data_IF_034910931695
#
_entry.id   IF_034910931695
#
_cell.length_a   1.000
_cell.length_b   1.000
_cell.length_c   1.000
_cell.angle_alpha   90.00
_cell.angle_beta   90.00
_cell.angle_gamma   90.00
#
_symmetry.space_group_name_H-M   'P 1'
#
loop_
_entity.id
_entity.type
_entity.pdbx_description
1 polymer ?
#
# COMPACT_ATOMS: atom_id res chain seq x y z
N UNK A 1 -12.67 -76.55 20.24
CA UNK A 1 -12.16 -77.08 19.55
C UNK A 1 -10.71 -76.42 19.72
N UNK A 2 -9.61 -76.90 19.43
CA UNK A 2 -8.16 -76.78 19.22
C UNK A 2 -7.94 -76.60 17.96
N UNK A 3 -6.08 -76.06 17.63
CA UNK A 3 -5.25 -76.65 16.81
C UNK A 3 -5.02 -75.16 15.98
N UNK A 4 -3.97 -74.88 16.13
CA UNK A 4 -2.69 -75.17 15.71
C UNK A 4 -1.79 -73.62 16.14
N UNK A 5 -0.42 -73.90 16.31
CA UNK A 5 0.68 -74.45 16.28
C UNK A 5 2.12 -73.82 17.12
N UNK A 6 2.81 -74.90 17.50
CA UNK A 6 4.29 -74.30 18.13
C UNK A 6 5.38 -74.06 17.54
N UNK A 7 6.13 -73.14 17.23
CA UNK A 7 7.78 -73.34 17.15
C UNK A 7 8.26 -72.69 17.85
N UNK A 8 9.45 -73.10 18.42
CA UNK A 8 10.34 -73.06 18.91
C UNK A 8 11.35 -71.99 18.92
N UNK A 9 12.40 -71.55 20.09
CA UNK A 9 13.32 -70.39 20.22
C UNK A 9 14.01 -70.76 19.22
N UNK A 10 14.59 -69.23 19.27
CA UNK A 10 16.04 -68.94 18.55
C UNK A 10 16.42 -67.31 19.63
N UNK A 11 17.27 -66.56 20.37
CA UNK A 11 18.48 -67.35 20.74
C UNK A 11 19.19 -65.75 20.17
N UNK A 12 19.68 -65.18 21.05
CA UNK A 12 20.82 -63.55 21.11
C UNK A 12 20.71 -63.25 20.40
N UNK A 13 20.47 -61.81 20.48
CA UNK A 13 21.68 -61.17 20.84
C UNK A 13 21.36 -59.40 21.61
N UNK A 14 22.39 -59.05 22.60
CA UNK A 14 22.13 -57.50 23.40
C UNK A 14 23.01 -56.73 22.18
N UNK A 15 21.93 -55.64 21.55
CA UNK A 15 22.94 -54.36 21.12
C UNK A 15 22.07 -53.40 21.88
N UNK A 16 23.43 -52.87 22.52
CA UNK A 16 23.69 -51.61 23.09
C UNK A 16 23.82 -50.61 22.48
N UNK A 17 22.92 -49.34 21.85
CA UNK A 17 22.75 -48.32 21.17
C UNK A 17 23.36 -47.40 21.84
N UNK A 18 24.84 -46.82 21.93
CA UNK A 18 25.75 -45.51 22.49
C UNK A 18 24.98 -44.74 21.77
N UNK A 19 23.80 -43.78 22.23
CA UNK A 19 23.38 -42.14 22.33
C UNK A 19 24.57 -41.53 21.97
N UNK A 20 25.20 -41.04 20.87
CA UNK A 20 26.00 -39.95 21.06
C UNK A 20 24.81 -39.13 20.82
N UNK A 21 24.83 -38.35 22.31
CA UNK A 21 24.31 -36.55 21.82
C UNK A 21 25.10 -35.40 21.26
N UNK A 22 24.60 -35.53 19.96
CA UNK A 22 25.46 -33.91 19.40
C UNK A 22 24.50 -32.61 19.80
N UNK A 23 25.37 -31.75 20.73
CA UNK A 23 24.86 -31.10 21.10
C UNK A 23 24.75 -29.89 19.99
N UNK A 24 23.52 -30.08 19.51
CA UNK A 24 23.24 -28.93 18.09
C UNK A 24 22.74 -27.48 19.09
N UNK A 25 23.99 -26.59 19.53
CA UNK A 25 23.03 -25.37 20.25
C UNK A 25 22.64 -24.29 18.78
N UNK A 26 21.21 -24.33 18.83
CA UNK A 26 20.65 -23.73 17.61
C UNK A 26 20.79 -22.04 18.57
N UNK A 27 21.78 -21.33 17.92
CA UNK A 27 22.02 -20.22 18.76
C UNK A 27 20.38 -19.14 17.83
N UNK A 28 19.90 -19.03 19.16
CA UNK A 28 18.63 -18.04 18.74
C UNK A 28 19.01 -16.73 18.34
N UNK A 29 19.19 -16.75 17.59
CA UNK A 29 19.55 -15.37 16.67
C UNK A 29 17.76 -14.60 17.07
N UNK A 30 18.16 -13.61 17.80
CA UNK A 30 16.84 -12.89 17.30
C UNK A 30 17.45 -12.22 16.49
N UNK A 31 15.27 -12.09 16.01
CA UNK A 31 15.52 -10.78 14.78
C UNK A 31 16.23 -9.26 15.00
N UNK A 32 16.88 -9.55 14.42
CA UNK A 32 17.59 -7.92 14.26
C UNK A 32 16.27 -7.27 13.84
N UNK A 33 16.47 -6.07 15.07
CA UNK A 33 14.96 -5.07 14.70
C UNK A 33 15.55 -4.19 13.18
N UNK A 34 14.80 -4.79 12.33
CA UNK A 34 14.52 -4.04 11.02
C UNK A 34 14.28 -2.65 11.90
N UNK A 35 15.49 -1.73 11.66
CA UNK A 35 15.30 -0.20 11.92
C UNK A 35 14.42 -0.02 10.74
N UNK A 36 13.38 0.81 11.51
CA UNK A 36 12.35 1.18 10.80
C UNK A 36 12.78 2.36 9.97
N UNK A 37 12.78 2.73 8.75
CA UNK A 37 13.36 3.63 8.15
C UNK A 37 12.73 4.98 8.33
N UNK A 38 13.53 6.07 8.55
CA UNK A 38 12.66 7.53 9.18
C UNK A 38 11.74 7.93 8.50
N UNK A 39 10.08 7.95 9.10
CA UNK A 39 9.01 8.43 8.66
C UNK A 39 9.52 10.20 8.35
N UNK A 40 9.27 10.04 7.06
CA UNK A 40 9.72 12.25 6.92
C UNK A 40 8.29 12.51 6.56
N UNK A 41 8.48 13.90 5.88
CA UNK A 41 7.50 14.78 6.46
C UNK A 41 5.79 14.21 5.29
N UNK A 42 6.72 13.83 4.33
CA UNK A 42 6.26 13.66 3.31
C UNK A 42 4.71 11.96 3.45
N UNK A 43 5.85 11.28 3.87
CA UNK A 43 4.86 10.13 4.35
C UNK A 43 4.05 10.79 5.44
N UNK A 44 4.18 11.13 6.16
CA UNK A 44 3.55 11.99 7.56
C UNK A 44 1.92 12.62 6.87
N UNK A 45 2.66 13.63 6.02
CA UNK A 45 1.61 14.61 5.33
C UNK A 45 0.36 13.87 4.46
N UNK A 46 1.19 12.32 3.94
CA UNK A 46 0.13 11.74 2.79
C UNK A 46 -0.73 10.59 3.79
N UNK A 47 -0.34 10.62 4.92
CA UNK A 47 -1.09 9.74 5.88
C UNK A 47 -1.78 10.53 6.55
N UNK A 48 -2.02 11.70 6.94
CA UNK A 48 -2.88 12.91 6.95
C UNK A 48 -3.86 13.18 6.15
N UNK A 49 -3.59 13.33 4.83
CA UNK A 49 -4.32 13.17 3.75
C UNK A 49 -5.10 11.97 3.51
N UNK A 50 -4.86 10.99 3.43
CA UNK A 50 -5.41 9.92 3.27
C UNK A 50 -6.51 9.78 4.51
N UNK A 51 -6.14 10.48 5.80
CA UNK A 51 -6.97 10.27 6.82
C UNK A 51 -8.13 11.47 6.77
N UNK A 52 -8.33 12.14 5.83
CA UNK A 52 -9.20 13.33 5.42
C UNK A 52 -8.91 14.73 6.05
N UNK A 53 -7.50 14.69 7.01
CA UNK A 53 -7.72 15.89 7.87
C UNK A 53 -7.54 17.04 6.58
N UNK A 54 -8.11 18.08 7.22
CA UNK A 54 -8.21 19.60 6.52
C UNK A 54 -7.31 20.54 7.00
N UNK A 55 -6.93 20.31 8.10
CA UNK A 55 -5.81 21.02 8.54
C UNK A 55 -4.50 20.39 8.27
N UNK A 56 -3.67 20.74 7.07
CA UNK A 56 -2.66 19.69 7.02
C UNK A 56 -1.26 21.17 6.68
N UNK A 57 -0.39 21.27 7.29
CA UNK A 57 0.60 22.32 7.44
C UNK A 57 1.59 21.81 5.93
N UNK A 58 2.49 22.55 5.16
CA UNK A 58 3.15 22.25 4.28
C UNK A 58 4.84 22.91 4.69
N UNK A 59 5.56 21.83 5.02
CA UNK A 59 7.15 23.07 4.88
C UNK A 59 7.48 23.45 3.97
N UNK A 60 8.16 24.70 3.72
CA UNK A 60 8.78 25.35 2.72
C UNK A 60 9.39 24.30 2.01
N UNK A 61 10.05 23.62 2.47
CA UNK A 61 10.59 21.83 1.58
C UNK A 61 9.87 21.95 1.35
N UNK A 62 9.05 20.83 1.65
CA UNK A 62 7.77 20.20 1.08
C UNK A 62 7.35 20.64 -0.18
N UNK A 63 7.07 22.18 0.03
CA UNK A 63 6.59 22.78 -1.01
C UNK A 63 7.48 22.68 -1.94
N UNK A 64 8.77 23.25 -2.04
CA UNK A 64 9.80 22.85 -2.94
C UNK A 64 9.94 21.92 -3.54
N UNK A 65 10.22 20.59 -2.64
CA UNK A 65 10.05 19.24 -3.43
C UNK A 65 8.62 19.12 -4.27
N UNK A 66 7.73 19.20 -4.04
CA UNK A 66 6.52 19.37 -4.84
C UNK A 66 6.49 20.09 -5.80
N UNK A 67 7.28 21.21 -6.02
CA UNK A 67 7.38 21.89 -6.86
C UNK A 67 6.16 22.70 -7.28
N UNK A 68 5.17 23.14 -6.22
CA UNK A 68 3.75 23.90 -6.68
C UNK A 68 3.60 23.76 -5.09
N UNK A 69 2.71 24.96 -4.75
CA UNK A 69 1.78 25.26 -2.98
C UNK A 69 0.82 24.35 -3.18
N UNK A 70 0.37 23.65 -2.53
CA UNK A 70 -1.23 22.85 -2.34
C UNK A 70 -1.87 24.10 -2.12
N UNK A 71 -3.50 23.82 -2.82
CA UNK A 71 -4.23 24.58 -2.42
C UNK A 71 -5.36 24.22 -1.34
N UNK A 72 -6.29 24.31 -1.72
CA UNK A 72 -7.71 23.68 -0.70
C UNK A 72 -9.01 23.43 -1.83
N UNK A 73 -9.22 22.15 -1.73
CA UNK A 73 -10.57 22.00 -2.78
C UNK A 73 -11.61 20.67 -2.12
N UNK A 74 -12.71 20.28 -2.31
CA UNK A 74 -13.28 19.22 -1.85
C UNK A 74 -13.42 19.26 -0.56
N UNK A 75 -12.99 20.70 0.42
CA UNK A 75 -12.61 20.86 1.90
C UNK A 75 -10.78 19.80 2.21
N UNK A 76 -10.47 19.47 1.16
CA UNK A 76 -8.89 19.26 1.21
C UNK A 76 -7.76 19.70 0.76
N UNK A 77 -6.68 19.77 1.26
CA UNK A 77 -5.36 20.00 0.35
C UNK A 77 -5.30 19.21 -1.06
N UNK A 78 -5.23 20.03 -1.99
CA UNK A 78 -5.17 19.61 -3.44
C UNK A 78 -4.32 19.92 -4.61
N UNK A 79 -3.66 19.35 -5.26
CA UNK A 79 -3.03 19.65 -6.43
C UNK A 79 -3.61 20.44 -7.26
N UNK A 80 -3.11 22.10 -7.08
CA UNK A 80 -4.04 23.16 -8.13
C UNK A 80 -4.19 23.03 -9.75
N UNK A 81 -3.22 22.19 -10.42
CA UNK A 81 -2.86 21.39 -11.63
C UNK A 81 -3.68 20.39 -12.05
N UNK A 82 -3.50 19.61 -10.76
CA UNK A 82 -4.00 17.65 -11.08
C UNK A 82 -5.42 18.14 -11.46
N UNK A 83 -5.75 16.44 -12.32
CA UNK A 83 -6.76 16.40 -12.88
C UNK A 83 -7.03 14.62 -12.52
N UNK A 84 -8.58 14.75 -13.32
CA UNK A 84 -8.32 12.81 -13.59
C UNK A 84 -7.93 12.66 -14.67
N UNK A 85 -6.98 11.49 -14.24
CA UNK A 85 -5.86 10.94 -15.18
C UNK A 85 -6.67 9.29 -15.64
N UNK A 86 -8.07 9.70 -16.37
CA UNK A 86 -8.41 7.86 -16.89
C UNK A 86 -8.45 7.75 -18.16
N UNK A 87 -8.88 6.79 -18.42
CA UNK A 87 -8.60 5.97 -19.93
C UNK A 87 -10.28 6.66 -20.56
N UNK A 88 -11.03 6.85 -19.58
CA UNK A 88 -12.51 7.23 -19.74
C UNK A 88 -12.83 8.61 -19.16
N UNK A 89 -13.98 9.49 -20.36
CA UNK A 89 -14.48 10.70 -19.39
C UNK A 89 -14.99 9.95 -17.91
N UNK A 90 -14.70 10.99 -16.89
CA UNK A 90 -15.09 10.96 -15.80
C UNK A 90 -16.13 12.16 -15.84
N UNK A 91 -17.07 12.37 -14.98
CA UNK A 91 -17.99 12.98 -14.49
C UNK A 91 -16.91 14.47 -14.05
N UNK A 92 -16.97 15.34 -14.55
CA UNK A 92 -16.63 16.88 -13.70
C UNK A 92 -16.35 17.31 -12.89
N UNK A 93 -17.43 16.50 -11.94
CA UNK A 93 -17.90 17.29 -10.55
C UNK A 93 -16.86 15.75 -9.93
N UNK A 94 -16.01 14.79 -10.10
CA UNK A 94 -14.61 14.41 -9.84
C UNK A 94 -13.82 14.83 -9.89
N UNK A 95 -13.66 16.22 -10.30
CA UNK A 95 -11.70 16.65 -10.49
C UNK A 95 -11.61 16.94 -9.32
N UNK A 96 -12.21 17.71 -8.53
CA UNK A 96 -11.62 17.82 -6.77
C UNK A 96 -11.47 16.86 -6.07
N UNK A 97 -11.78 15.83 -6.48
CA UNK A 97 -11.66 14.51 -5.88
C UNK A 97 -9.96 13.55 -6.24
N UNK A 98 -10.24 14.16 -7.63
CA UNK A 98 -8.63 13.45 -8.48
C UNK A 98 -7.43 14.31 -8.05
N UNK A 99 -8.37 15.87 -8.37
CA UNK A 99 -6.73 16.53 -7.59
C UNK A 99 -6.16 16.81 -6.34
N UNK A 100 -7.64 16.10 -5.23
CA UNK A 100 -6.87 15.49 -3.71
C UNK A 100 -5.91 14.24 -3.96
N UNK A 101 -6.38 13.62 -4.78
CA UNK A 101 -5.81 12.08 -5.41
C UNK A 101 -4.04 12.11 -5.39
N UNK A 102 -4.18 13.19 -6.92
CA UNK A 102 -2.81 13.80 -7.37
C UNK A 102 -1.75 14.29 -6.49
N UNK A 103 -2.34 14.99 -5.28
CA UNK A 103 -1.72 15.66 -4.51
C UNK A 103 -1.10 14.15 -3.27
N UNK A 104 -1.71 13.30 -3.05
CA UNK A 104 -1.58 12.76 -2.00
C UNK A 104 -0.53 11.57 -3.18
N UNK A 105 -0.76 10.99 -4.34
CA UNK A 105 0.68 10.43 -5.07
C UNK A 105 2.02 10.86 -5.54
N UNK A 106 1.79 12.46 -5.22
CA UNK A 106 2.87 13.27 -5.54
C UNK A 106 3.98 13.24 -4.42
N UNK A 107 3.12 13.33 -3.02
CA UNK A 107 3.62 13.12 -1.67
C UNK A 107 4.34 11.57 -1.42
N UNK A 108 3.52 10.67 -2.01
CA UNK A 108 4.62 9.33 -1.81
C UNK A 108 5.61 9.07 -3.19
N UNK A 109 5.55 10.23 -4.14
CA UNK A 109 6.93 10.23 -4.82
C UNK A 109 7.87 11.03 -4.18
N UNK A 110 7.95 11.91 -3.65
CA UNK A 110 8.63 12.91 -2.61
C UNK A 110 9.36 12.04 -1.15
N UNK A 111 7.99 11.12 -1.04
CA UNK A 111 8.79 9.99 0.20
C UNK A 111 9.84 9.30 -0.86
N UNK A 112 9.45 8.77 -1.67
CA UNK A 112 10.10 7.94 -2.62
C UNK A 112 11.67 8.49 -3.19
N UNK A 113 11.64 9.33 -3.59
CA UNK A 113 12.71 10.23 -4.21
C UNK A 113 13.90 10.68 -2.58
N UNK A 114 13.14 10.67 -1.18
CA UNK A 114 13.86 10.95 -0.42
C UNK A 114 14.72 9.66 0.29
N UNK A 115 14.27 8.11 0.08
CA UNK A 115 13.95 6.94 0.61
C UNK A 115 13.64 6.81 1.92
N UNK A 116 12.28 7.43 2.22
CA UNK A 116 11.68 7.49 3.37
C UNK A 116 10.49 6.25 3.16
N UNK A 117 10.94 5.61 4.08
CA UNK A 117 9.70 3.98 4.05
C UNK A 117 8.36 4.13 3.20
N UNK A 118 7.46 3.83 3.10
CA UNK A 118 6.11 4.36 2.49
C UNK A 118 5.57 2.84 2.87
N UNK A 119 4.64 2.81 4.06
CA UNK A 119 3.96 1.73 4.47
C UNK A 119 2.56 1.76 3.15
N UNK A 120 1.94 0.65 3.08
CA UNK A 120 1.43 0.42 1.92
C UNK A 120 -0.23 0.92 1.70
N UNK A 121 -0.30 0.48 3.50
CA UNK A 121 -1.57 1.29 3.77
C UNK A 121 -2.06 2.30 3.49
N UNK A 122 -0.91 3.56 3.69
CA UNK A 122 -1.29 4.76 3.10
C UNK A 122 -1.37 5.18 1.56
N UNK A 123 -1.02 4.29 0.32
CA UNK A 123 -1.66 4.56 -0.60
C UNK A 123 -2.83 3.64 -1.29
N UNK A 124 -3.24 2.78 0.03
CA UNK A 124 -4.42 1.83 -0.19
C UNK A 124 -5.57 2.90 0.78
N UNK A 125 -5.01 4.07 1.36
CA UNK A 125 -6.20 5.06 2.27
C UNK A 125 -6.17 5.86 1.52
N UNK A 126 -5.38 6.10 0.32
CA UNK A 126 -5.23 7.20 -0.94
C UNK A 126 -6.13 6.96 -1.89
N UNK A 127 -5.86 5.73 -2.17
CA UNK A 127 -7.29 5.28 -2.57
C UNK A 127 -8.39 5.49 -2.56
N UNK A 128 -8.98 4.83 -1.45
CA UNK A 128 -9.86 5.21 -0.86
C UNK A 128 -10.61 6.12 -0.41
N UNK A 129 -9.31 7.36 -0.22
CA UNK A 129 -10.07 8.74 -0.05
C UNK A 129 -10.85 9.22 -1.34
N UNK A 130 -9.92 8.69 -2.45
CA UNK A 130 -10.34 9.68 -3.38
C UNK A 130 -12.52 8.92 -4.05
N UNK A 131 -12.11 7.43 -3.57
CA UNK A 131 -13.82 7.08 -3.80
C UNK A 131 -14.49 7.40 -2.84
N UNK A 132 -14.34 8.05 -1.69
CA UNK A 132 -14.67 8.68 -0.76
C UNK A 132 -15.50 10.53 -1.10
N UNK A 133 -14.13 10.71 -1.67
CA UNK A 133 -14.30 12.77 -2.32
C UNK A 133 -15.19 12.34 -3.57
N UNK A 134 -15.31 11.39 -4.38
CA UNK A 134 -15.95 11.13 -5.73
C UNK A 134 -17.46 11.20 -5.71
N UNK A 135 -17.67 10.78 -4.01
CA UNK A 135 -19.24 9.78 -3.48
C UNK A 135 -19.67 10.82 -3.11
N UNK A 136 -19.13 11.65 -2.06
CA UNK A 136 -19.26 12.88 -1.81
C UNK A 136 -20.38 13.92 -2.89
N UNK A 137 -19.97 14.22 -4.24
CA UNK A 137 -20.63 15.03 -5.31
C UNK A 137 -21.56 14.57 -6.03
N UNK A 138 -21.81 13.02 -5.58
CA UNK A 138 -22.69 11.96 -6.21
C UNK A 138 -24.34 11.94 -6.15
N UNK A 139 -25.12 12.15 -6.86
CA UNK A 139 -26.58 12.28 -7.10
C UNK A 139 -27.13 11.03 -7.16
N UNK A 140 -26.82 10.37 -7.62
CA UNK A 140 -26.96 9.01 -8.74
C UNK A 140 -26.47 7.72 -7.86
N UNK A 141 -26.88 6.47 -8.00
CA UNK A 141 -26.47 5.60 -7.98
C UNK A 141 -25.29 5.01 -9.33
N UNK A 142 -25.82 5.42 -10.76
CA UNK A 142 -24.85 5.46 -11.84
C UNK A 142 -23.02 5.96 -11.72
N UNK A 143 -23.62 7.45 -10.21
CA UNK A 143 -22.13 8.11 -9.94
C UNK A 143 -21.58 7.32 -9.38
N UNK A 144 -22.15 6.90 -8.41
CA UNK A 144 -21.84 6.16 -7.41
C UNK A 144 -21.04 5.11 -7.75
N UNK A 145 -21.22 4.10 -8.56
CA UNK A 145 -21.10 3.31 -9.68
C UNK A 145 -19.60 3.59 -10.00
N UNK A 146 -19.43 4.58 -11.09
CA UNK A 146 -18.42 4.95 -11.21
C UNK A 146 -17.35 5.60 -10.31
N UNK A 147 -17.35 5.60 -9.26
CA UNK A 147 -16.69 6.26 -8.50
C UNK A 147 -15.91 5.26 -7.91
N UNK A 148 -17.14 3.98 -7.85
CA UNK A 148 -16.26 2.65 -7.00
C UNK A 148 -15.63 1.52 -7.97
N UNK A 149 -15.76 2.29 -9.18
CA UNK A 149 -15.37 1.50 -10.58
C UNK A 149 -13.71 1.92 -10.60
N UNK A 150 -13.75 3.72 -10.53
CA UNK A 150 -12.38 4.21 -10.47
C UNK A 150 -11.39 3.82 -9.35
N UNK A 151 -11.99 3.63 -8.00
CA UNK A 151 -11.28 3.12 -6.91
C UNK A 151 -10.46 1.45 -6.98
N UNK A 152 -11.62 0.89 -7.84
CA UNK A 152 -11.01 -0.64 -8.17
C UNK A 152 -10.04 -0.49 -8.98
N UNK A 153 -10.42 0.43 -9.90
CA UNK A 153 -8.78 0.73 -11.41
C UNK A 153 -8.23 1.02 -10.35
N UNK A 154 -7.73 2.29 -9.72
CA UNK A 154 -6.25 2.53 -9.19
C UNK A 154 -5.72 1.64 -8.50
N UNK A 155 -6.95 0.85 -7.82
CA UNK A 155 -6.75 -0.16 -6.38
C UNK A 155 -5.39 -1.49 -7.34
N UNK A 156 -6.07 -1.97 -8.22
CA UNK A 156 -5.63 -2.49 -9.11
C UNK A 156 -4.11 -2.27 -9.38
N UNK A 157 -4.12 -1.31 -10.12
CA UNK A 157 -2.39 -0.61 -10.46
C UNK A 157 -1.94 -0.45 -9.55
N UNK A 158 -2.43 0.17 -8.43
CA UNK A 158 -1.78 -0.47 -6.76
C UNK A 158 -1.05 -1.37 -6.75
N UNK A 159 -1.94 -2.37 -6.73
CA UNK A 159 -1.63 -3.62 -6.53
C UNK A 159 -0.80 -4.17 -7.45
N UNK A 160 -0.38 -3.81 -8.35
CA UNK A 160 0.36 -4.24 -9.66
C UNK A 160 2.03 -3.78 -9.56
N UNK A 161 1.62 -2.38 -8.80
CA UNK A 161 2.88 -1.83 -8.60
C UNK A 161 3.47 -1.88 -7.09
N UNK A 162 2.65 -3.04 -6.40
CA UNK A 162 3.43 -3.27 -4.91
C UNK A 162 3.20 -2.02 -3.93
N UNK A 163 1.89 -1.26 -4.11
CA UNK A 163 1.37 0.00 -3.24
C UNK A 163 2.79 1.21 -2.99
N UNK A 164 3.90 0.71 -3.39
CA UNK A 164 4.91 2.15 -3.44
C UNK A 164 4.46 3.27 -3.90
N UNK A 165 5.53 3.93 -3.98
CA UNK A 165 5.16 5.26 -4.64
C UNK A 165 5.04 4.97 -6.35
N UNK A 166 3.29 5.92 -6.77
CA UNK A 166 3.05 5.34 -8.03
C UNK A 166 3.93 6.06 -9.11
N UNK A 167 4.30 4.99 -10.04
CA UNK A 167 5.39 4.99 -10.64
C UNK A 167 4.43 5.25 -12.30
N UNK A 168 5.03 6.44 -12.84
CA UNK A 168 4.27 6.92 -14.73
C UNK A 168 4.41 5.46 -15.67
N UNK A 169 3.04 5.31 -15.95
CA UNK A 169 3.00 4.34 -16.95
C UNK A 169 2.54 4.76 -18.74
N UNK A 170 4.23 4.42 -19.24
CA UNK A 170 4.65 5.14 -20.48
C UNK A 170 3.24 4.53 -21.55
N UNK A 171 2.31 3.24 -21.31
CA UNK A 171 1.73 3.43 -22.15
C UNK A 171 0.62 4.22 -22.14
N UNK A 172 0.14 5.25 -21.05
CA UNK A 172 -0.98 6.06 -20.76
C UNK A 172 -0.76 7.36 -21.33
N UNK A 173 0.77 7.73 -21.54
CA UNK A 173 1.12 9.25 -21.83
C UNK A 173 0.79 9.13 -23.60
N UNK A 174 -0.37 8.66 -24.08
CA UNK A 174 -0.71 9.00 -25.80
C UNK A 174 -2.10 9.24 -25.37
N UNK A 175 -2.57 9.20 -24.35
CA UNK A 175 -4.00 9.33 -23.81
C UNK A 175 -4.23 11.20 -23.97
N UNK A 176 -4.94 11.77 -24.88
CA UNK A 176 -5.57 13.13 -24.54
C UNK A 176 -5.70 13.88 -23.34
N UNK A 177 -5.10 14.13 -21.87
CA UNK A 177 -5.51 14.48 -20.79
C UNK A 177 -6.23 15.64 -21.00
#
# INVERSE_FOLDING_TARGET
MSLLGSWSMFGFQKLSSLFIAAGLVLGLQAPAANAVAPTGEAVTVAAALAAGSTSIEFSPQLVAQLGYRPTSGAGLPENPTGSCSSPVALPASFEPACRVHDLGYDLLRVAHRNGEYIPQEIRRDLDSQLERQMGRTCQSEGCRFMASAAHVAVGLNSARQGYGAPVEEKWLAWLPW
#
